data_IF_814632283344
#
_entry.id   IF_814632283344
#
_cell.length_a   1.000
_cell.length_b   1.000
_cell.length_c   1.000
_cell.angle_alpha   90.00
_cell.angle_beta   90.00
_cell.angle_gamma   90.00
#
_symmetry.space_group_name_H-M   'P 1'
#
loop_
_entity.id
_entity.type
_entity.pdbx_description
1 polymer ?
#
# COMPACT_ATOMS: atom_id res chain seq x y z
N UNK A 1 13.35 -3.30 -18.02
CA UNK A 1 14.75 -3.77 -18.06
C UNK A 1 13.38 -5.21 -18.11
N UNK A 2 13.28 -6.25 -18.97
CA UNK A 2 13.38 -7.92 -18.82
C UNK A 2 12.09 -8.10 -18.71
N UNK A 3 10.92 -7.84 -19.17
CA UNK A 3 9.80 -7.94 -19.59
C UNK A 3 9.40 -8.55 -21.01
N UNK A 4 9.78 -10.15 -21.97
CA UNK A 4 9.74 -10.17 -23.21
C UNK A 4 8.26 -9.58 -23.66
N UNK A 5 7.53 -9.47 -22.89
CA UNK A 5 6.24 -9.43 -23.47
C UNK A 5 5.64 -7.75 -23.64
N UNK A 6 6.53 -7.01 -23.28
CA UNK A 6 6.88 -5.79 -23.52
C UNK A 6 8.16 -5.19 -24.19
N UNK A 7 8.63 -6.44 -25.36
CA UNK A 7 9.57 -6.27 -26.42
C UNK A 7 11.37 -6.06 -25.73
N UNK A 8 11.23 -6.51 -24.29
CA UNK A 8 12.66 -6.80 -24.07
C UNK A 8 13.36 -8.35 -23.91
N UNK A 9 14.80 -8.00 -24.82
CA UNK A 9 15.07 -8.69 -25.17
C UNK A 9 16.20 -9.51 -24.06
N UNK A 10 16.47 -9.26 -23.13
CA UNK A 10 16.85 -9.46 -21.77
C UNK A 10 16.21 -9.31 -20.44
N UNK A 11 16.13 -10.38 -19.74
CA UNK A 11 15.66 -10.44 -18.12
C UNK A 11 16.60 -10.00 -16.99
N UNK A 12 17.67 -9.13 -16.64
CA UNK A 12 18.96 -9.67 -15.62
C UNK A 12 18.19 -9.42 -14.63
N UNK A 13 17.25 -9.26 -13.91
CA UNK A 13 16.88 -9.53 -12.67
C UNK A 13 16.46 -11.07 -12.70
N UNK A 14 16.13 -11.73 -13.64
CA UNK A 14 15.55 -13.30 -13.27
C UNK A 14 14.29 -13.32 -12.57
N UNK A 15 13.68 -12.34 -12.50
CA UNK A 15 12.43 -12.33 -11.88
C UNK A 15 11.53 -11.37 -12.53
N UNK A 16 9.70 -11.38 -11.87
CA UNK A 16 9.08 -10.39 -12.37
C UNK A 16 9.14 -8.74 -11.89
N UNK A 17 9.91 -8.31 -12.82
CA UNK A 17 10.07 -7.08 -13.25
C UNK A 17 9.07 -5.91 -14.08
N UNK A 18 7.62 -5.63 -12.77
CA UNK A 18 6.53 -4.64 -13.05
C UNK A 18 7.54 -3.45 -13.77
N UNK A 19 7.48 -3.20 -14.99
CA UNK A 19 7.62 -2.00 -15.48
C UNK A 19 7.07 -0.88 -16.62
N UNK A 20 6.50 -0.35 -16.03
CA UNK A 20 6.20 0.94 -16.83
C UNK A 20 7.34 2.02 -16.54
N UNK A 21 7.39 2.28 -17.59
CA UNK A 21 8.42 3.40 -18.28
C UNK A 21 8.19 4.69 -17.42
N UNK A 22 7.21 4.94 -17.50
CA UNK A 22 6.08 6.63 -17.37
C UNK A 22 4.86 5.81 -16.96
N UNK A 23 4.78 7.03 -15.78
CA UNK A 23 3.21 6.87 -15.73
C UNK A 23 2.56 8.25 -15.16
N UNK A 24 1.77 8.79 -16.12
CA UNK A 24 1.08 10.00 -15.89
C UNK A 24 0.17 10.52 -15.81
N UNK A 25 -0.74 10.98 -15.38
CA UNK A 25 -2.00 12.04 -14.86
C UNK A 25 -1.85 13.47 -14.73
N UNK A 26 -3.11 13.92 -15.15
CA UNK A 26 -3.61 15.59 -14.40
C UNK A 26 -4.25 15.35 -13.38
N UNK A 27 -3.94 16.02 -12.48
CA UNK A 27 -5.49 16.01 -11.35
C UNK A 27 -6.61 17.11 -11.57
N UNK A 28 -7.44 16.19 -11.53
CA UNK A 28 -8.40 16.68 -12.23
C UNK A 28 -9.22 18.47 -12.01
N UNK A 29 -8.63 18.96 -10.48
CA UNK A 29 -8.84 20.18 -9.68
C UNK A 29 -7.84 20.73 -9.79
N UNK A 30 -6.31 20.87 -9.91
CA UNK A 30 -5.17 20.99 -9.52
C UNK A 30 -4.46 21.56 -10.78
N UNK A 31 -4.96 21.17 -12.04
CA UNK A 31 -4.24 20.63 -13.32
C UNK A 31 -2.89 20.34 -13.28
N UNK A 32 -1.91 19.69 -12.05
CA UNK A 32 -1.02 19.51 -11.87
C UNK A 32 -0.60 18.12 -12.36
N UNK A 33 0.42 18.16 -13.30
CA UNK A 33 1.34 16.95 -14.27
C UNK A 33 1.54 16.16 -12.93
N UNK A 34 1.10 14.56 -12.77
CA UNK A 34 2.51 13.94 -11.91
C UNK A 34 2.68 13.05 -13.38
N UNK A 35 4.12 13.30 -13.36
CA UNK A 35 4.96 11.79 -13.91
C UNK A 35 5.91 10.69 -13.37
N UNK A 36 5.70 9.88 -12.79
CA UNK A 36 6.26 8.42 -12.19
C UNK A 36 7.24 8.07 -13.38
N UNK A 37 8.20 8.06 -12.96
CA UNK A 37 9.60 7.21 -14.14
C UNK A 37 9.45 5.46 -13.57
N UNK A 38 8.91 4.94 -12.64
CA UNK A 38 9.21 4.21 -11.78
C UNK A 38 7.94 3.45 -11.49
N UNK A 39 8.19 2.15 -11.38
CA UNK A 39 6.80 1.10 -11.58
C UNK A 39 5.90 0.82 -10.67
N UNK A 40 5.96 1.63 -9.69
CA UNK A 40 4.97 2.03 -8.15
C UNK A 40 3.73 2.72 -9.06
N UNK A 41 3.72 3.53 -10.04
CA UNK A 41 2.42 4.07 -10.19
C UNK A 41 1.12 3.26 -10.43
N UNK A 42 1.56 2.53 -11.50
CA UNK A 42 0.10 1.29 -11.66
C UNK A 42 -0.18 0.68 -10.33
N UNK A 43 0.87 -0.05 -9.83
CA UNK A 43 0.83 -0.07 -8.86
C UNK A 43 -0.15 0.14 -7.52
N UNK A 44 -0.22 1.32 -7.97
CA UNK A 44 -1.26 2.32 -6.70
C UNK A 44 -2.32 1.95 -7.00
N UNK A 45 -2.79 2.12 -8.54
CA UNK A 45 -4.22 2.18 -8.67
C UNK A 45 -4.61 0.76 -8.78
N UNK A 46 -3.93 -0.32 -9.00
CA UNK A 46 -4.59 -1.59 -8.77
C UNK A 46 -5.89 -2.19 -7.67
N UNK A 47 -4.72 -1.63 -6.18
CA UNK A 47 -5.69 -1.76 -5.50
C UNK A 47 -6.83 -1.08 -4.97
N UNK A 48 -6.62 0.26 -5.04
CA UNK A 48 -7.66 1.38 -5.48
C UNK A 48 -8.28 1.46 -6.29
N UNK A 49 -8.67 0.77 -7.40
CA UNK A 49 -9.63 0.62 -7.95
C UNK A 49 -10.21 -0.94 -7.85
N UNK A 50 -9.87 -1.71 -7.33
CA UNK A 50 -10.17 -2.98 -7.06
C UNK A 50 -11.40 -2.85 -5.23
N UNK A 51 -10.51 -1.73 -4.84
CA UNK A 51 -11.74 -1.30 -3.50
C UNK A 51 -12.86 -0.35 -3.59
N UNK A 52 -13.01 0.43 -4.62
CA UNK A 52 -14.25 0.89 -5.76
C UNK A 52 -15.05 -0.02 -5.95
N UNK A 53 -14.54 -0.53 -6.71
CA UNK A 53 -15.00 -1.64 -7.72
C UNK A 53 -15.66 -2.51 -6.52
N UNK A 54 -15.55 -2.85 -5.49
CA UNK A 54 -16.12 -3.63 -4.45
C UNK A 54 -16.90 -3.40 -3.99
N UNK A 55 -16.72 -2.43 -3.57
CA UNK A 55 -17.18 -1.21 -2.61
C UNK A 55 -18.47 -0.88 -2.93
N UNK A 56 -18.54 -0.83 -4.50
CA UNK A 56 -20.05 0.00 -5.00
C UNK A 56 -20.88 -1.29 -5.64
N UNK A 57 -20.58 -2.35 -5.25
CA UNK A 57 -21.73 -3.97 -4.91
C UNK A 57 -22.80 -3.96 -3.82
N UNK A 58 -23.38 -4.60 -4.46
CA UNK A 58 -24.51 -4.10 -3.24
C UNK A 58 -24.11 -5.39 -2.44
N UNK A 59 -23.65 -6.28 -2.63
CA UNK A 59 -23.30 -7.32 -1.47
C UNK A 59 -21.89 -7.03 -1.02
N UNK A 60 -21.07 -5.86 -1.05
CA UNK A 60 -20.10 -5.96 -1.08
C UNK A 60 -19.22 -6.04 0.69
N UNK A 61 -18.43 -7.00 0.54
CA UNK A 61 -17.39 -7.25 1.86
C UNK A 61 -16.77 -6.44 2.01
N UNK A 62 -16.45 -5.43 1.34
CA UNK A 62 -15.73 -4.35 1.77
C UNK A 62 -16.18 -2.81 1.16
N UNK A 63 -16.52 -1.87 2.44
CA UNK A 63 -16.84 -0.48 1.86
C UNK A 63 -15.75 0.67 2.15
N UNK A 64 -15.52 1.45 1.21
CA UNK A 64 -14.34 2.05 0.70
C UNK A 64 -15.07 3.27 -0.16
N UNK A 65 -15.81 3.99 0.22
CA UNK A 65 -16.17 5.33 -0.51
C UNK A 65 -15.33 6.09 -1.09
N UNK A 66 -13.96 6.07 -0.14
CA UNK A 66 -13.19 7.33 -0.67
C UNK A 66 -12.50 7.10 -2.19
N UNK A 67 -12.08 5.38 -2.11
CA UNK A 67 -11.53 5.15 -3.15
C UNK A 67 -12.62 5.18 -4.49
N UNK A 68 -13.79 5.19 -4.09
CA UNK A 68 -14.68 5.16 -5.11
C UNK A 68 -14.65 6.99 -5.66
N UNK A 69 -14.57 7.59 -4.94
CA UNK A 69 -14.24 9.39 -5.17
C UNK A 69 -12.71 9.33 -5.65
N UNK A 70 -11.94 8.60 -5.44
CA UNK A 70 -10.69 8.57 -5.80
C UNK A 70 -10.68 7.96 -7.44
N UNK A 71 -11.27 6.89 -7.78
CA UNK A 71 -11.05 6.41 -8.61
C UNK A 71 -11.62 7.15 -10.01
N UNK A 72 -13.20 8.35 -9.14
CA UNK A 72 -13.88 8.86 -10.00
C UNK A 72 -12.51 10.09 -10.13
N UNK A 73 -12.38 10.90 -9.47
CA UNK A 73 -11.02 12.03 -9.65
C UNK A 73 -9.87 11.94 -10.82
N UNK A 74 -9.30 10.53 -10.50
CA UNK A 74 -8.50 10.12 -11.24
C UNK A 74 -8.67 10.11 -12.47
N UNK A 75 -7.87 11.03 -14.11
CA UNK A 75 -8.51 10.76 -15.02
C UNK A 75 -7.18 9.45 -15.78
N UNK A 76 -8.11 7.86 -15.38
CA UNK A 76 -7.00 6.94 -15.85
C UNK A 76 -8.00 5.93 -16.52
N UNK A 77 -7.73 4.74 -17.62
CA UNK A 77 -8.15 3.84 -18.04
C UNK A 77 -8.05 2.85 -17.17
N UNK A 78 -8.97 2.93 -16.29
CA UNK A 78 -9.17 1.32 -15.52
C UNK A 78 -9.43 -0.07 -16.22
N UNK A 79 -10.24 0.07 -17.41
CA UNK A 79 -11.04 -0.54 -18.01
C UNK A 79 -9.76 -1.91 -18.34
N UNK A 80 -8.49 -2.12 -18.25
CA UNK A 80 -7.23 -2.66 -18.09
C UNK A 80 -7.48 -3.46 -17.55
N UNK A 81 -8.15 -3.10 -16.18
CA UNK A 81 -8.02 -4.19 -14.41
C UNK A 81 -9.16 -4.91 -14.45
N UNK A 82 -10.08 -4.78 -15.78
CA UNK A 82 -11.72 -5.78 -15.57
C UNK A 82 -11.03 -7.06 -15.61
N UNK A 83 -10.39 -7.46 -16.28
CA UNK A 83 -9.83 -9.06 -16.31
C UNK A 83 -9.66 -9.89 -15.21
N UNK A 84 -9.16 -8.54 -14.69
CA UNK A 84 -8.08 -9.79 -13.07
C UNK A 84 -9.00 -9.87 -12.13
N UNK A 85 -10.12 -10.52 -12.30
CA UNK A 85 -10.68 -11.36 -11.43
C UNK A 85 -10.51 -12.01 -10.06
N UNK A 86 -9.44 -12.93 -10.42
CA UNK A 86 -8.60 -13.43 -8.76
C UNK A 86 -7.82 -12.48 -8.06
N UNK A 87 -6.94 -11.51 -8.84
CA UNK A 87 -6.76 -10.19 -7.99
C UNK A 87 -6.75 -9.46 -7.24
N UNK A 88 -8.00 -9.31 -8.04
CA UNK A 88 -9.62 -8.12 -7.71
C UNK A 88 -9.98 -8.89 -6.02
N UNK A 89 -10.60 -10.26 -6.37
CA UNK A 89 -10.62 -10.47 -4.54
C UNK A 89 -9.73 -10.76 -4.27
N UNK A 90 -8.05 -11.30 -4.23
CA UNK A 90 -7.47 -11.28 -3.45
C UNK A 90 -7.01 -9.55 -2.75
N UNK A 91 -6.85 -8.74 -3.83
CA UNK A 91 -7.11 -7.28 -2.74
C UNK A 91 -7.78 -6.84 -1.77
N UNK A 92 -9.21 -7.34 -2.12
CA UNK A 92 -10.12 -6.76 -1.28
C UNK A 92 -10.18 -7.78 -0.32
N UNK A 93 -9.76 -9.00 -0.28
CA UNK A 93 -9.85 -9.67 0.97
C UNK A 93 -8.91 -9.92 2.02
N UNK A 94 -7.81 -9.17 1.30
CA UNK A 94 -6.26 -8.75 1.88
C UNK A 94 -6.50 -7.63 2.48
N UNK A 95 -7.58 -6.83 2.20
CA UNK A 95 -7.66 -5.06 3.10
C UNK A 95 -8.36 -5.35 4.05
N UNK A 96 -9.17 -6.14 3.60
CA UNK A 96 -10.56 -6.70 5.09
C UNK A 96 -9.95 -7.42 5.88
N UNK A 97 -8.94 -8.04 5.73
CA UNK A 97 -8.05 -8.75 6.80
C UNK A 97 -7.19 -8.09 7.67
N UNK A 98 -6.63 -6.87 6.76
CA UNK A 98 -5.26 -6.08 7.60
C UNK A 98 -6.71 -4.89 8.42
N UNK A 99 -7.80 -4.48 8.21
CA UNK A 99 -8.69 -3.91 7.94
C UNK A 99 -9.10 -4.38 9.78
N UNK A 100 -9.44 -6.01 9.85
CA UNK A 100 -10.49 -6.40 10.64
C UNK A 100 -8.74 -6.66 11.79
N UNK A 101 -7.40 -6.61 11.50
CA UNK A 101 -6.62 -6.54 12.57
C UNK A 101 -6.39 -5.47 13.43
N UNK A 102 -6.29 -4.41 12.13
CA UNK A 102 -6.35 -3.00 13.04
C UNK A 102 -7.10 -2.65 13.83
N UNK A 103 -8.74 -3.30 13.52
CA UNK A 103 -9.56 -3.07 14.57
C UNK A 103 -9.79 -3.66 15.35
N UNK A 104 -9.41 -4.60 15.92
CA UNK A 104 -9.19 -5.62 17.09
C UNK A 104 -7.91 -5.04 17.43
N UNK A 105 -6.76 -4.46 17.20
CA UNK A 105 -5.59 -3.70 17.75
C UNK A 105 -6.18 -2.70 18.53
N UNK A 106 -7.08 -1.67 17.77
CA UNK A 106 -7.55 -0.55 18.54
C UNK A 106 -8.21 -0.66 19.90
N UNK A 107 -9.51 -1.73 19.90
CA UNK A 107 -9.98 -2.45 20.61
C UNK A 107 -9.34 -2.76 22.07
N UNK A 108 -8.30 -3.39 21.81
CA UNK A 108 -7.46 -4.08 22.69
C UNK A 108 -6.19 -3.01 23.56
N UNK A 109 -5.99 -1.99 22.79
CA UNK A 109 -4.84 -1.40 23.32
C UNK A 109 -5.40 0.37 23.94
N UNK A 110 -4.44 1.14 24.62
CA UNK A 110 -4.86 1.98 25.47
C UNK A 110 -3.83 2.79 24.88
N UNK A 111 -3.10 3.34 23.83
CA UNK A 111 -2.70 4.28 22.79
C UNK A 111 -1.92 3.21 21.76
N UNK A 112 -3.09 2.97 20.88
CA UNK A 112 -3.15 2.25 19.55
C UNK A 112 -2.59 3.54 18.78
N UNK A 113 -1.52 2.97 17.54
CA UNK A 113 -0.39 3.49 16.85
C UNK A 113 -0.22 2.63 15.48
N UNK A 114 -0.78 2.90 14.32
CA UNK A 114 -1.08 2.37 13.23
C UNK A 114 -0.01 3.14 12.10
N UNK A 115 0.85 2.14 11.97
CA UNK A 115 1.79 2.64 11.04
C UNK A 115 1.42 1.56 9.60
N UNK A 116 1.04 2.36 8.48
CA UNK A 116 0.94 2.00 7.33
C UNK A 116 1.83 2.05 6.14
N UNK A 117 2.80 0.96 6.26
CA UNK A 117 3.90 0.69 5.54
C UNK A 117 3.92 0.73 4.15
N UNK A 118 4.87 1.79 2.86
CA UNK A 118 3.92 1.77 1.61
C UNK A 118 2.94 1.69 1.39
N UNK A 119 1.77 2.98 1.85
CA UNK A 119 0.79 3.05 2.05
C UNK A 119 0.23 3.31 0.46
N UNK A 120 0.67 3.57 0.02
CA UNK A 120 0.16 3.73 -1.68
C UNK A 120 -0.78 5.14 -1.65
N UNK A 121 -1.94 4.54 -2.37
CA UNK A 121 -3.32 5.66 -2.62
C UNK A 121 -3.99 4.50 -1.90
N UNK A 122 -3.98 3.90 -0.14
CA UNK A 122 -4.28 3.34 0.82
C UNK A 122 -5.57 4.12 1.43
N UNK A 123 -6.64 3.79 1.72
CA UNK A 123 -7.46 4.72 2.69
C UNK A 123 -8.02 4.17 3.69
N UNK A 124 -7.31 3.51 4.28
CA UNK A 124 -7.33 2.67 5.38
C UNK A 124 -8.29 3.46 6.51
N UNK A 125 -7.50 4.34 6.96
CA UNK A 125 -7.63 5.79 8.36
C UNK A 125 -9.27 6.29 8.12
N UNK A 126 -9.70 6.26 6.13
CA UNK A 126 -11.04 6.82 6.74
C UNK A 126 -12.70 5.94 6.40
N UNK A 127 -11.56 4.19 6.48
CA UNK A 127 -12.96 3.34 5.92
C UNK A 127 -13.09 2.48 7.46
N UNK A 128 -11.77 2.75 8.70
CA UNK A 128 -12.01 2.15 9.75
C UNK A 128 -12.52 3.03 10.56
N UNK A 129 -14.01 2.54 10.99
CA UNK A 129 -14.82 3.63 11.69
C UNK A 129 -14.02 3.97 13.07
N UNK A 130 -13.39 3.40 13.67
CA UNK A 130 -12.94 3.52 14.79
C UNK A 130 -11.39 4.36 14.89
N UNK A 131 -11.10 4.36 13.96
CA UNK A 131 -10.03 5.61 13.36
C UNK A 131 -9.61 6.67 14.17
N UNK A 132 -10.55 7.15 14.99
CA UNK A 132 -10.42 8.40 15.67
C UNK A 132 -9.70 7.98 17.35
N UNK A 133 -9.79 6.52 17.62
CA UNK A 133 -9.22 5.97 18.56
C UNK A 133 -7.75 5.76 18.86
N UNK A 134 -7.16 6.02 17.86
CA UNK A 134 -6.28 5.98 17.09
C UNK A 134 -4.98 6.98 16.62
N UNK A 135 -3.70 6.78 16.74
CA UNK A 135 -2.87 7.93 15.74
C UNK A 135 -2.70 6.67 14.67
N UNK A 136 -2.71 7.13 13.18
CA UNK A 136 -2.24 6.58 11.88
C UNK A 136 -1.31 7.40 11.56
N UNK A 137 -0.27 6.33 11.06
CA UNK A 137 0.86 6.93 10.36
C UNK A 137 0.93 6.15 8.91
N UNK A 138 0.82 6.79 8.16
CA UNK A 138 1.02 6.28 6.33
C UNK A 138 2.09 6.84 5.12
N UNK A 139 2.97 6.06 5.69
CA UNK A 139 4.67 5.82 5.08
C UNK A 139 4.52 5.38 3.25
N UNK A 140 5.33 5.90 2.49
CA UNK A 140 5.80 5.97 1.59
C UNK A 140 6.61 6.39 1.21
N UNK A 141 7.31 6.46 -0.17
CA UNK A 141 8.19 6.75 -1.13
C UNK A 141 8.20 8.25 -1.01
N UNK A 142 8.88 9.27 -1.10
CA UNK A 142 8.79 11.04 -1.18
C UNK A 142 7.50 11.30 -1.96
N UNK A 143 7.62 10.67 -3.60
CA UNK A 143 7.07 11.00 -3.98
C UNK A 143 5.37 10.64 -4.40
N UNK A 144 5.35 9.85 -3.63
CA UNK A 144 3.65 8.80 -3.24
C UNK A 144 3.07 9.62 -2.38
N UNK A 145 3.82 10.09 -1.35
CA UNK A 145 3.32 10.72 -0.39
C UNK A 145 2.99 12.05 -0.46
N UNK A 146 3.59 12.85 -2.00
CA UNK A 146 3.28 14.30 -2.45
C UNK A 146 2.17 14.01 -3.02
N UNK A 147 2.20 12.68 -3.73
CA UNK A 147 0.68 12.47 -4.75
C UNK A 147 0.01 12.34 -3.68
N UNK A 148 -0.15 11.42 -2.80
CA UNK A 148 -1.22 11.22 -1.95
C UNK A 148 -1.77 12.59 -0.68
N UNK A 149 -0.32 13.87 -0.34
CA UNK A 149 -0.91 14.67 -0.10
C UNK A 149 -2.53 15.59 -0.81
N UNK A 150 -1.84 15.43 -2.10
CA UNK A 150 -2.35 16.25 -2.90
C UNK A 150 -4.02 15.40 -3.53
N UNK A 151 -3.91 14.01 -3.58
CA UNK A 151 -6.03 13.41 -3.86
C UNK A 151 -6.34 13.16 -2.16
N UNK A 152 -5.35 12.93 -0.91
CA UNK A 152 -5.78 12.59 0.72
C UNK A 152 -5.23 13.80 1.07
N UNK A 153 -5.96 15.04 1.81
CA UNK A 153 -5.44 16.05 2.57
C UNK A 153 -5.32 15.21 4.03
N UNK A 154 -3.64 15.50 4.68
CA UNK A 154 -3.68 14.57 6.13
C UNK A 154 -4.55 15.56 7.12
N UNK A 155 -5.26 14.33 7.45
CA UNK A 155 -6.34 14.75 8.59
C UNK A 155 -5.85 14.71 9.82
N UNK A 156 -6.43 15.58 10.95
CA UNK A 156 -5.32 15.69 12.56
C UNK A 156 -4.64 14.20 13.03
N UNK A 157 -5.82 13.10 12.86
CA UNK A 157 -5.24 11.60 13.42
C UNK A 157 -4.88 11.12 12.64
N UNK A 158 -4.00 11.10 11.03
CA UNK A 158 -3.48 10.51 10.55
C UNK A 158 -2.36 11.72 9.55
N UNK A 159 -1.09 11.12 9.74
CA UNK A 159 0.24 11.71 9.49
C UNK A 159 0.78 11.26 8.67
N UNK A 160 1.54 11.90 7.28
CA UNK A 160 2.46 11.63 6.16
C UNK A 160 3.93 11.13 6.53
N UNK A 161 4.37 10.03 6.54
CA UNK A 161 6.05 10.06 6.60
C UNK A 161 6.03 9.59 4.98
N UNK A 162 7.15 10.94 4.41
CA UNK A 162 8.09 10.68 3.00
C UNK A 162 9.15 9.88 3.42
N UNK A 163 9.65 8.52 2.99
CA UNK A 163 10.91 8.02 3.12
C UNK A 163 11.22 6.66 2.81
N UNK A 164 11.72 5.59 2.89
CA UNK A 164 12.00 4.35 2.65
C UNK A 164 11.80 3.56 3.61
N UNK A 165 11.31 2.56 3.85
CA UNK A 165 10.71 1.76 4.61
C UNK A 165 12.20 1.13 4.88
N UNK A 166 13.70 0.99 4.36
CA UNK A 166 14.69 0.39 4.88
C UNK A 166 15.90 1.03 5.35
N UNK A 167 14.97 2.61 5.51
CA UNK A 167 15.71 3.48 6.60
C UNK A 167 15.08 3.19 8.11
N UNK A 168 16.09 3.80 8.84
CA UNK A 168 15.53 3.42 10.37
C UNK A 168 14.67 4.60 11.04
N UNK A 169 15.36 6.13 10.67
CA UNK A 169 15.55 7.37 10.97
C UNK A 169 13.72 7.24 11.60
N UNK A 170 12.89 6.66 10.30
CA UNK A 170 11.00 6.98 10.84
C UNK A 170 10.72 6.19 12.00
N UNK A 171 11.50 4.51 11.86
CA UNK A 171 11.30 4.15 13.19
C UNK A 171 11.86 4.90 14.66
N UNK A 172 12.81 5.37 14.56
CA UNK A 172 13.38 6.01 15.85
C UNK A 172 13.10 7.17 16.60
N UNK A 173 12.44 8.52 15.53
CA UNK A 173 11.19 9.06 15.17
C UNK A 173 9.96 8.83 16.17
N UNK A 174 9.73 7.98 15.35
CA UNK A 174 7.93 7.42 15.80
C UNK A 174 7.71 6.67 17.77
N UNK A 175 9.24 5.82 18.16
CA UNK A 175 9.63 5.66 19.06
C UNK A 175 10.03 6.58 19.80
N UNK A 176 10.61 7.79 19.79
CA UNK A 176 10.40 8.70 20.65
C UNK A 176 9.33 9.66 20.92
N UNK A 177 8.51 9.81 19.67
CA UNK A 177 7.38 10.84 19.55
C UNK A 177 6.11 9.98 20.76
N UNK A 178 6.45 8.81 20.69
CA UNK A 178 5.26 7.85 21.61
C UNK A 178 6.23 7.10 22.35
N UNK A 179 6.43 7.33 23.24
CA UNK A 179 7.40 6.68 24.06
C UNK A 179 6.82 5.10 24.59
N UNK A 180 5.19 5.35 25.21
CA UNK A 180 4.50 4.70 25.68
C UNK A 180 3.29 4.19 24.60
N UNK A 181 3.67 4.43 23.36
CA UNK A 181 2.88 3.78 22.12
C UNK A 181 2.60 2.81 21.90
N UNK A 182 1.59 1.93 21.93
CA UNK A 182 1.68 0.58 21.12
C UNK A 182 1.25 0.40 19.63
N UNK A 183 2.29 0.05 19.02
CA UNK A 183 2.28 -0.12 17.14
C UNK A 183 1.68 -1.50 16.94
N UNK A 184 0.57 -1.29 16.10
CA UNK A 184 0.69 -2.05 14.58
C UNK A 184 1.28 -1.54 13.74
N UNK A 185 2.11 -2.13 12.92
CA UNK A 185 3.12 -1.68 11.73
C UNK A 185 2.24 -2.86 10.33
N UNK A 186 1.53 -2.59 9.46
CA UNK A 186 1.14 -3.23 8.49
C UNK A 186 2.09 -2.84 7.28
N UNK A 187 2.74 -3.89 6.54
CA UNK A 187 2.71 -3.92 5.50
C UNK A 187 2.36 -4.70 4.64
N UNK A 188 1.70 -3.80 3.68
CA UNK A 188 0.30 -4.66 2.48
C UNK A 188 1.20 -4.47 1.13
N UNK A 189 1.37 -5.82 0.69
CA UNK A 189 1.21 -5.30 -0.95
C UNK A 189 2.69 -4.87 -1.05
N UNK A 190 3.55 -4.83 -0.38
CA UNK A 190 5.15 -4.52 -0.57
C UNK A 190 6.41 -5.25 -0.53
N UNK A 191 6.45 -6.27 0.17
CA UNK A 191 7.62 -7.36 0.69
C UNK A 191 8.22 -7.90 -0.44
N UNK A 192 7.30 -8.37 -1.62
CA UNK A 192 7.42 -9.24 -2.66
C UNK A 192 8.46 -8.31 -3.85
N UNK A 193 8.46 -7.25 -3.78
CA UNK A 193 9.41 -6.15 -3.88
C UNK A 193 11.11 -6.12 -3.51
N UNK A 194 10.77 -6.73 -2.65
CA UNK A 194 12.17 -6.70 -2.14
C UNK A 194 13.26 -7.93 -1.94
N UNK A 195 14.97 -7.72 -2.56
CA UNK A 195 14.78 -8.80 -2.19
C UNK A 195 15.01 -10.05 -0.59
N UNK A 196 14.97 -11.11 0.05
CA UNK A 196 14.96 -12.10 1.05
C UNK A 196 16.45 -11.10 1.97
N UNK A 197 17.20 -10.80 1.78
CA UNK A 197 18.33 -10.15 2.24
C UNK A 197 17.81 -9.17 3.53
N UNK A 198 17.19 -8.02 2.19
CA UNK A 198 16.30 -6.27 2.40
C UNK A 198 14.97 -6.63 3.36
N UNK A 199 14.26 -7.66 3.09
CA UNK A 199 13.18 -8.14 3.81
C UNK A 199 13.61 -8.76 5.43
N UNK A 200 14.53 -9.43 5.64
CA UNK A 200 15.15 -10.24 6.99
C UNK A 200 15.56 -8.59 7.53
N UNK A 201 16.28 -7.90 7.25
CA UNK A 201 17.40 -6.54 7.73
C UNK A 201 15.63 -5.72 8.59
N UNK A 202 14.75 -5.56 7.26
CA UNK A 202 13.81 -4.57 7.89
C UNK A 202 13.01 -5.42 9.22
N UNK A 203 12.72 -6.64 9.12
CA UNK A 203 11.88 -7.27 9.96
C UNK A 203 12.94 -6.96 11.11
N UNK A 204 13.98 -7.41 10.80
CA UNK A 204 15.08 -7.45 12.40
C UNK A 204 14.92 -5.95 12.80
N UNK A 205 15.06 -4.96 11.99
CA UNK A 205 15.07 -3.79 12.66
C UNK A 205 13.91 -3.20 12.86
N UNK A 206 13.15 -4.29 12.92
CA UNK A 206 11.37 -3.54 13.19
C UNK A 206 11.47 -4.34 14.92
N UNK A 207 11.81 -5.59 14.74
CA UNK A 207 11.74 -6.42 16.10
C UNK A 207 12.60 -5.80 17.53
N UNK A 208 14.15 -5.03 17.00
CA UNK A 208 15.01 -4.31 18.12
C UNK A 208 14.45 -3.47 18.41
N UNK A 209 13.41 -2.48 17.44
CA UNK A 209 13.10 -1.09 17.93
C UNK A 209 11.26 -1.05 18.15
N UNK A 210 10.87 -2.15 17.88
CA UNK A 210 8.92 -2.18 18.06
C UNK A 210 8.76 -3.41 19.44
N UNK A 211 9.99 -3.65 20.21
CA UNK A 211 9.26 -4.59 21.11
C UNK A 211 8.38 -5.00 21.35
N UNK A 212 7.30 -5.88 21.68
CA UNK A 212 6.13 -6.16 21.78
C UNK A 212 5.05 -5.37 21.04
N UNK A 213 5.13 -4.92 20.04
CA UNK A 213 4.39 -4.21 18.86
C UNK A 213 3.78 -5.42 17.46
N UNK A 214 2.78 -5.70 17.21
CA UNK A 214 2.30 -6.48 16.06
C UNK A 214 2.80 -5.88 14.61
N UNK A 215 3.74 -6.59 13.84
CA UNK A 215 4.06 -7.00 12.40
C UNK A 215 2.97 -7.75 11.91
N UNK A 216 2.30 -6.85 10.70
CA UNK A 216 1.48 -7.55 10.15
C UNK A 216 1.65 -7.50 8.54
N UNK A 217 2.12 -8.22 7.70
CA UNK A 217 2.71 -8.25 6.39
C UNK A 217 1.77 -9.85 5.32
N UNK A 218 2.02 -9.25 4.44
CA UNK A 218 1.06 -10.47 3.08
C UNK A 218 2.76 -11.05 2.55
N UNK A 219 2.44 -12.54 2.14
CA UNK A 219 3.73 -12.84 1.53
C UNK A 219 3.41 -13.64 0.32
N UNK A 220 4.08 -13.68 -0.88
CA UNK A 220 3.49 -14.53 -2.30
C UNK A 220 3.52 -16.29 -1.69
N UNK A 221 2.65 -16.92 -1.67
CA UNK A 221 2.88 -18.06 -1.72
C UNK A 221 3.30 -18.79 -3.10
N UNK A 222 3.87 -19.73 -3.07
CA UNK A 222 4.47 -20.89 -4.13
C UNK A 222 3.95 -20.91 -4.92
N UNK A 223 2.69 -20.99 -5.10
CA UNK A 223 1.81 -21.41 -6.16
C UNK A 223 0.94 -20.13 -7.17
N UNK A 224 0.83 -19.09 -6.47
CA UNK A 224 1.32 -17.74 -7.01
C UNK A 224 2.74 -17.38 -7.70
N UNK A 225 3.77 -17.37 -6.66
CA UNK A 225 5.28 -17.43 -7.29
C UNK A 225 5.36 -18.11 -8.67
N UNK A 226 4.99 -19.26 -8.35
CA UNK A 226 4.83 -20.06 -9.84
C UNK A 226 3.92 -20.78 -10.99
N UNK A 227 2.64 -19.40 -10.74
CA UNK A 227 1.42 -19.13 -11.62
C UNK A 227 2.25 -18.73 -12.98
N UNK A 228 1.43 -18.96 -13.85
CA UNK A 228 1.63 -18.58 -15.24
C UNK A 228 0.95 -17.09 -15.21
N UNK A 229 0.47 -16.85 -14.68
CA UNK A 229 -0.31 -15.25 -14.34
C UNK A 229 0.77 -14.02 -13.69
N UNK A 230 2.05 -15.04 -12.94
CA UNK A 230 2.81 -14.28 -12.45
C UNK A 230 4.03 -14.50 -13.09
N UNK A 231 4.53 -15.25 -14.39
CA UNK A 231 5.57 -15.95 -14.69
C UNK A 231 5.54 -14.56 -15.89
N UNK A 232 6.14 -13.60 -16.50
CA UNK A 232 6.19 -13.11 -17.41
C UNK A 232 6.76 -14.78 -18.73
N UNK A 233 6.16 -14.68 -19.25
CA UNK A 233 6.17 -15.82 -20.65
C UNK A 233 7.49 -15.01 -21.44
#
# INVERSE_FOLDING_TARGET
VGDKKYGATTNPLKRLGLHAHAFGFIHPVTKKKYEFKSVVAETLLIPLYMRAKESRRKDAILRDRQAEQLVESIEYDYSKFDGAKLSAIGCVVRGLYFDNAIRRFIATRRNPIVVNVGCGLDTRYQRIEEHDKAIFYEMDLPEVIDLRRDLLPEPAGDHYIAGSLLETQWMDDLRKKHPEGEFIIVIEGVLMYFYEKQVRQLLTRLADRFSGSEVWFDVCGPMMANSKYIKPD
#
